data_IF_567150056836
#
_entry.id   IF_567150056836
#
_cell.length_a   1.000
_cell.length_b   1.000
_cell.length_c   1.000
_cell.angle_alpha   90.00
_cell.angle_beta   90.00
_cell.angle_gamma   90.00
#
_symmetry.space_group_name_H-M   'P 1'
#
loop_
_entity.id
_entity.type
_entity.pdbx_description
1 polymer ?
#
# COMPACT_ATOMS: atom_id res chain seq x y z
N UNK A 1 -6.10 -0.99 24.49
CA UNK A 1 -6.27 0.19 24.12
C UNK A 1 -5.15 0.89 22.47
N UNK A 2 -5.62 0.52 21.94
CA UNK A 2 -4.26 -0.08 20.85
C UNK A 2 -4.22 1.32 20.01
N UNK A 3 -3.47 1.66 19.48
CA UNK A 3 -3.38 2.72 18.51
C UNK A 3 -1.75 2.71 18.09
N UNK A 4 -1.56 2.06 17.09
CA UNK A 4 -0.28 2.42 15.95
C UNK A 4 -0.91 1.99 14.96
N UNK A 5 -0.99 2.95 13.42
CA UNK A 5 -1.08 3.25 12.43
C UNK A 5 -0.73 4.49 11.94
N UNK A 6 0.22 4.43 12.08
CA UNK A 6 1.02 5.92 11.29
C UNK A 6 1.08 5.73 10.02
N UNK A 7 -0.07 5.97 9.26
CA UNK A 7 0.32 6.07 8.00
C UNK A 7 -0.13 7.57 8.12
N UNK A 8 0.98 8.10 7.70
CA UNK A 8 0.77 9.67 7.61
C UNK A 8 0.89 9.60 5.77
N UNK A 9 0.10 9.68 5.22
CA UNK A 9 -0.40 9.82 3.71
C UNK A 9 -1.12 11.02 3.99
N UNK A 10 0.06 12.32 3.81
CA UNK A 10 -0.55 13.46 3.59
C UNK A 10 -0.94 13.53 1.80
N UNK A 11 -2.26 13.04 1.84
CA UNK A 11 -3.05 13.45 0.63
C UNK A 11 -3.65 14.48 0.07
N UNK A 12 -3.05 15.04 -0.43
CA UNK A 12 -3.51 16.62 -1.13
C UNK A 12 -4.67 16.72 -1.91
N UNK A 13 -5.71 17.48 -1.49
CA UNK A 13 -6.91 17.36 -2.08
C UNK A 13 -7.36 16.05 -3.64
N UNK A 14 -6.69 15.48 -4.19
CA UNK A 14 -7.07 14.93 -4.86
C UNK A 14 -7.08 13.20 -5.97
N UNK A 15 -6.88 12.34 -4.74
CA UNK A 15 -6.44 11.35 -4.69
C UNK A 15 -7.72 10.45 -3.88
N UNK A 16 -8.26 9.20 -4.57
CA UNK A 16 -8.78 7.94 -3.78
C UNK A 16 -7.45 7.16 -2.89
N UNK A 17 -7.96 6.85 -1.80
CA UNK A 17 -7.10 5.42 -1.23
C UNK A 17 -8.40 4.65 -0.87
N UNK A 18 -8.42 3.46 -2.05
CA UNK A 18 -9.37 2.37 -0.86
C UNK A 18 -8.38 1.71 -0.05
N UNK A 19 -8.34 1.86 1.12
CA UNK A 19 -7.87 2.28 2.20
C UNK A 19 -7.49 0.77 2.70
N UNK A 20 -6.81 0.40 3.65
CA UNK A 20 -6.52 -1.23 4.14
C UNK A 20 -5.71 -0.99 5.37
N UNK A 21 -6.89 -0.97 6.79
CA UNK A 21 -6.05 -1.27 8.09
C UNK A 21 -6.76 -1.41 9.31
N UNK A 22 -6.69 -3.04 9.56
CA UNK A 22 -6.92 -3.32 10.88
C UNK A 22 -5.62 -4.59 11.22
N UNK A 23 -4.88 -4.36 12.10
CA UNK A 23 -3.85 -5.51 13.03
C UNK A 23 -4.75 -5.91 14.02
N UNK A 24 -6.12 -7.15 13.94
CA UNK A 24 -6.12 -7.73 15.40
C UNK A 24 -4.95 -8.67 15.60
N UNK A 25 -5.43 -8.53 17.34
CA UNK A 25 -5.70 -9.85 18.17
C UNK A 25 -6.52 -10.08 18.93
N UNK A 26 -7.39 -11.00 18.36
CA UNK A 26 -8.03 -11.51 19.12
C UNK A 26 -9.75 -11.14 19.89
N UNK A 27 -10.74 -11.87 19.57
CA UNK A 27 -11.63 -12.21 20.04
C UNK A 27 -11.95 -11.97 21.89
N UNK A 28 -12.79 -11.11 22.16
CA UNK A 28 -13.51 -10.94 23.65
C UNK A 28 -14.91 -11.80 23.55
N UNK A 29 -15.11 -12.25 25.42
CA UNK A 29 -14.82 -12.13 26.30
C UNK A 29 -15.29 -13.63 27.48
N UNK A 30 -14.54 -13.93 28.35
CA UNK A 30 -15.01 -15.15 29.06
C UNK A 30 -15.05 -14.40 30.85
N UNK A 31 -15.11 -14.78 31.89
CA UNK A 31 -15.96 -14.33 33.03
C UNK A 31 -14.99 -15.19 34.14
N UNK A 32 -14.01 -13.90 34.50
CA UNK A 32 -13.88 -14.21 36.43
C UNK A 32 -12.72 -15.39 36.70
N UNK A 33 -11.91 -14.30 37.70
CA UNK A 33 -11.61 -14.60 38.79
C UNK A 33 -10.23 -15.60 39.54
N UNK A 34 -9.33 -14.81 40.22
CA UNK A 34 -8.82 -15.19 41.43
C UNK A 34 -7.13 -15.56 40.84
N UNK A 35 -6.59 -15.33 41.86
CA UNK A 35 -5.10 -15.17 42.26
C UNK A 35 -4.17 -16.55 41.94
N UNK A 36 -2.63 -16.41 42.03
CA UNK A 36 -1.24 -17.21 42.08
C UNK A 36 -0.50 -16.71 41.54
N UNK A 37 0.83 -16.35 41.68
CA UNK A 37 2.33 -16.49 41.10
C UNK A 37 2.73 -17.97 41.24
N UNK A 38 3.73 -17.99 41.31
CA UNK A 38 4.55 -17.87 38.94
C UNK A 38 5.10 -19.16 38.84
N UNK A 39 5.58 -18.72 37.84
CA UNK A 39 6.60 -19.59 36.47
C UNK A 39 6.56 -19.93 34.82
N UNK A 40 7.63 -19.53 34.25
CA UNK A 40 7.48 -20.49 32.91
C UNK A 40 6.54 -20.23 32.01
N UNK A 41 7.49 -19.70 31.05
CA UNK A 41 7.09 -19.94 29.47
C UNK A 41 6.61 -18.29 28.63
N UNK A 42 7.57 -17.57 28.36
CA UNK A 42 7.16 -16.19 27.84
C UNK A 42 6.73 -16.78 26.34
N UNK A 43 5.30 -16.65 25.94
CA UNK A 43 4.46 -16.79 24.52
C UNK A 43 5.43 -15.98 23.35
N UNK A 44 5.95 -16.66 22.28
CA UNK A 44 5.85 -15.38 21.12
C UNK A 44 4.34 -14.84 20.96
N UNK A 45 4.90 -13.70 20.67
CA UNK A 45 2.98 -12.98 20.80
C UNK A 45 3.36 -11.98 20.79
N UNK A 46 4.34 -10.80 21.54
CA UNK A 46 3.89 -9.50 21.77
C UNK A 46 5.18 -8.97 21.09
N UNK A 47 4.63 -7.97 19.79
CA UNK A 47 5.34 -6.80 19.14
C UNK A 47 5.44 -5.82 20.31
N UNK A 48 6.90 -5.30 20.61
CA UNK A 48 6.75 -4.03 20.91
C UNK A 48 6.45 -2.84 20.47
N UNK A 49 5.80 -2.25 21.47
CA UNK A 49 5.38 -0.77 21.03
C UNK A 49 6.28 0.31 20.10
N UNK A 50 5.85 0.65 18.92
CA UNK A 50 6.70 1.42 18.32
C UNK A 50 7.21 2.68 19.00
N UNK A 51 8.58 2.98 18.81
CA UNK A 51 8.97 4.25 19.46
C UNK A 51 9.02 5.15 18.50
N UNK A 52 8.10 5.47 17.93
CA UNK A 52 7.80 6.92 17.45
C UNK A 52 7.56 8.09 18.33
N UNK A 53 8.72 8.77 18.01
CA UNK A 53 8.64 10.12 18.96
C UNK A 53 8.42 11.08 18.06
N UNK A 54 7.29 11.34 18.11
CA UNK A 54 5.61 12.13 17.22
C UNK A 54 6.18 13.27 18.03
N UNK A 55 7.35 13.81 17.63
CA UNK A 55 7.58 15.36 19.03
C UNK A 55 6.75 16.52 18.31
N UNK A 56 6.13 16.27 16.89
CA UNK A 56 5.16 17.75 16.29
C UNK A 56 4.91 17.18 14.73
N UNK A 57 3.67 16.84 14.71
CA UNK A 57 2.99 16.47 13.65
C UNK A 57 2.36 17.60 13.20
N UNK A 58 3.20 18.34 11.75
CA UNK A 58 1.76 19.39 11.86
C UNK A 58 0.89 18.58 10.42
N UNK A 59 -0.22 18.90 11.27
CA UNK A 59 -1.02 18.49 10.10
C UNK A 59 -1.40 19.99 8.95
N UNK A 60 -0.30 20.14 7.87
CA UNK A 60 -0.42 21.12 7.21
C UNK A 60 -1.75 20.64 5.67
N UNK A 61 -2.48 20.88 5.83
CA UNK A 61 -3.57 20.47 4.89
C UNK A 61 -3.90 22.12 4.38
N UNK A 62 -4.02 22.17 3.07
CA UNK A 62 -4.06 23.20 2.08
C UNK A 62 -5.57 23.22 2.24
N UNK A 63 -6.12 24.55 2.47
CA UNK A 63 -7.45 24.72 2.61
C UNK A 63 -8.63 24.42 1.77
N UNK A 64 -7.89 24.15 0.52
CA UNK A 64 -8.58 23.16 -0.32
C UNK A 64 -8.24 21.71 -0.25
N UNK A 65 -7.88 20.66 0.46
CA UNK A 65 -6.76 19.92 0.77
C UNK A 65 -7.79 19.35 1.51
N UNK A 66 -9.01 18.04 0.92
CA UNK A 66 -9.75 16.99 1.62
C UNK A 66 -9.97 15.59 1.04
N UNK A 67 -8.89 14.67 1.78
CA UNK A 67 -9.35 13.24 1.68
C UNK A 67 -10.93 12.47 1.49
N UNK A 68 -11.15 12.16 0.21
CA UNK A 68 -12.44 11.53 0.18
C UNK A 68 -12.58 10.07 0.54
N UNK A 69 -12.05 9.46 1.56
CA UNK A 69 -12.55 7.96 1.92
C UNK A 69 -13.67 7.89 1.58
N UNK A 70 -13.82 6.83 0.06
CA UNK A 70 -14.96 6.21 -0.26
C UNK A 70 -15.22 4.58 0.52
N UNK A 71 -16.40 3.80 1.13
CA UNK A 71 -17.00 5.05 1.99
C UNK A 71 -16.72 5.99 3.06
N UNK A 72 -17.57 6.50 3.76
CA UNK A 72 -17.45 7.86 4.53
C UNK A 72 -16.78 6.95 6.01
N UNK A 73 -15.69 7.57 6.46
CA UNK A 73 -14.98 6.82 7.30
C UNK A 73 -15.79 7.41 8.77
N UNK A 74 -15.89 6.20 9.47
CA UNK A 74 -16.86 6.55 11.00
C UNK A 74 -17.76 5.40 10.96
N UNK A 75 -16.81 4.66 11.28
CA UNK A 75 -17.88 3.00 12.00
C UNK A 75 -16.80 1.57 11.25
N UNK A 76 -16.44 0.41 12.93
CA UNK A 76 -15.99 -0.56 12.33
C UNK A 76 -17.28 -1.47 11.83
N UNK A 77 -17.38 -1.63 10.40
CA UNK A 77 -17.73 -2.73 9.77
C UNK A 77 -16.96 -3.14 9.43
N UNK A 78 -16.72 -4.93 9.00
CA UNK A 78 -15.58 -5.78 8.15
C UNK A 78 -15.85 -5.62 6.56
N UNK A 79 -16.53 -4.12 6.29
CA UNK A 79 -16.51 -4.53 4.64
C UNK A 79 -15.96 -2.36 4.55
N UNK A 80 -14.94 -1.77 4.97
CA UNK A 80 -14.76 -1.05 4.50
C UNK A 80 -13.24 -0.50 4.34
N UNK A 81 -12.50 -1.11 4.30
CA UNK A 81 -11.40 -1.59 3.74
C UNK A 81 -10.56 -3.10 3.25
N UNK A 82 -9.26 -3.16 2.61
CA UNK A 82 -9.10 -4.73 2.51
C UNK A 82 -8.41 -4.94 3.94
N UNK A 83 -8.30 -6.25 4.21
CA UNK A 83 -7.92 -6.71 5.24
C UNK A 83 -6.77 -7.90 4.91
N UNK A 84 -5.70 -7.54 5.26
CA UNK A 84 -5.12 -8.65 4.60
C UNK A 84 -4.21 -9.76 5.80
N UNK A 85 -5.28 -10.08 6.59
CA UNK A 85 -5.94 -10.96 7.59
C UNK A 85 -6.93 -12.32 7.27
N UNK A 86 -7.53 -11.65 6.09
CA UNK A 86 -9.06 -12.15 5.64
C UNK A 86 -8.79 -12.41 4.14
N UNK A 87 -9.72 -13.50 3.80
CA UNK A 87 -9.21 -14.03 2.40
C UNK A 87 -9.30 -12.89 1.18
N UNK A 88 -8.52 -12.35 0.34
CA UNK A 88 -8.83 -11.90 -0.47
C UNK A 88 -9.06 -12.00 -2.09
N UNK A 89 -8.72 -13.55 -2.29
CA UNK A 89 -8.55 -14.49 -3.68
C UNK A 89 -10.14 -14.62 -4.60
N UNK A 90 -10.06 -14.65 -5.95
CA UNK A 90 -11.06 -14.35 -6.48
C UNK A 90 -12.14 -14.96 -5.69
N UNK A 91 -13.26 -14.56 -6.13
CA UNK A 91 -14.43 -15.62 -5.12
C UNK A 91 -14.62 -15.13 -3.81
N UNK A 92 -13.88 -14.50 -3.43
CA UNK A 92 -14.38 -14.03 -1.74
C UNK A 92 -14.98 -13.05 -2.03
N UNK A 93 -15.94 -12.44 -0.52
CA UNK A 93 -16.51 -11.24 -0.49
C UNK A 93 -15.25 -9.96 -0.76
N UNK A 94 -14.03 -10.10 -0.26
CA UNK A 94 -13.19 -9.21 -0.21
C UNK A 94 -13.01 -8.52 -1.76
N UNK A 95 -12.58 -9.71 -2.30
CA UNK A 95 -12.51 -9.21 -3.87
C UNK A 95 -13.28 -8.70 -4.15
N UNK A 96 -14.80 -9.63 -4.25
CA UNK A 96 -15.63 -8.62 -4.54
C UNK A 96 -16.00 -7.07 -4.45
N UNK A 97 -15.40 -6.78 -3.13
CA UNK A 97 -15.57 -5.65 -2.47
C UNK A 97 -14.33 -4.59 -3.43
N UNK A 98 -13.49 -5.34 -3.78
CA UNK A 98 -12.21 -4.67 -3.97
C UNK A 98 -12.38 -4.30 -5.63
N UNK A 99 -12.91 -4.74 -6.16
CA UNK A 99 -13.35 -4.37 -7.59
C UNK A 99 -14.19 -3.09 -7.77
N UNK A 100 -15.58 -3.73 -7.07
CA UNK A 100 -16.37 -2.92 -7.07
C UNK A 100 -15.93 -0.93 -6.19
N UNK A 101 -14.73 -1.71 -5.34
CA UNK A 101 -14.26 -0.20 -4.85
C UNK A 101 -13.36 1.07 -5.97
N UNK A 102 -12.51 -0.01 -6.84
CA UNK A 102 -11.74 0.09 -7.90
C UNK A 102 -12.65 0.68 -9.06
N UNK A 103 -13.56 -0.29 -9.44
CA UNK A 103 -14.66 0.58 -10.60
C UNK A 103 -15.56 1.32 -10.48
N UNK A 104 -15.54 1.88 -9.00
CA UNK A 104 -16.38 3.46 -8.60
C UNK A 104 -15.40 4.59 -8.98
N UNK A 105 -14.94 4.58 -9.26
CA UNK A 105 -13.45 5.69 -9.00
C UNK A 105 -14.35 6.62 -10.38
N UNK A 106 -14.79 7.74 -10.43
CA UNK A 106 -14.10 8.58 -11.49
C UNK A 106 -12.92 9.34 -11.77
N UNK A 107 -11.96 8.55 -12.72
CA UNK A 107 -10.37 8.94 -12.64
C UNK A 107 -10.33 10.46 -13.78
N UNK A 108 -11.73 10.87 -13.74
CA UNK A 108 -11.13 12.01 -14.74
C UNK A 108 -11.63 13.16 -13.52
N UNK A 109 -12.22 13.35 -12.22
CA UNK A 109 -11.66 13.61 -10.93
C UNK A 109 -10.91 13.41 -9.90
N UNK A 110 -10.72 12.34 -9.82
CA UNK A 110 -9.92 11.77 -9.14
C UNK A 110 -8.94 10.63 -9.53
N UNK A 111 -7.61 11.10 -10.52
CA UNK A 111 -6.79 10.46 -11.46
C UNK A 111 -6.10 9.43 -10.51
N UNK A 112 -5.78 9.96 -9.22
CA UNK A 112 -4.81 9.03 -8.76
C UNK A 112 -5.25 7.78 -7.90
N UNK A 113 -5.49 6.79 -8.32
CA UNK A 113 -6.13 5.49 -7.70
C UNK A 113 -4.50 4.77 -6.67
N UNK A 114 -5.20 4.31 -5.57
CA UNK A 114 -4.18 3.84 -4.65
C UNK A 114 -4.80 2.76 -3.92
N UNK A 115 -4.05 1.71 -3.91
CA UNK A 115 -4.29 0.23 -3.48
C UNK A 115 -3.38 0.43 -1.89
N UNK A 116 -3.21 -0.09 -1.24
CA UNK A 116 -3.13 0.07 0.21
C UNK A 116 -3.50 -2.09 1.11
N UNK A 117 -2.84 -2.48 1.36
CA UNK A 117 -2.38 -3.27 2.45
C UNK A 117 -1.64 -3.26 3.35
N UNK A 118 -1.75 -4.57 4.51
CA UNK A 118 -1.09 -4.54 5.57
C UNK A 118 0.35 -5.26 5.36
N UNK A 119 -0.10 -6.75 5.15
CA UNK A 119 0.75 -7.27 4.33
C UNK A 119 1.28 -7.50 3.20
N UNK A 120 2.29 -7.90 2.25
CA UNK A 120 2.98 -7.53 1.04
C UNK A 120 2.22 -8.50 0.09
N UNK A 121 0.99 -8.22 -0.02
CA UNK A 121 0.54 -8.45 -1.55
C UNK A 121 0.97 -8.88 -2.61
N UNK A 122 2.07 -7.40 -3.11
CA UNK A 122 2.38 -7.22 -4.27
C UNK A 122 3.89 -7.95 -3.84
N UNK A 123 5.22 -7.24 -3.98
CA UNK A 123 6.31 -7.60 -4.35
C UNK A 123 7.52 -7.39 -3.20
N UNK A 124 7.80 -7.71 -2.57
CA UNK A 124 8.94 -7.52 -1.59
C UNK A 124 10.71 -8.77 -1.33
N UNK A 125 11.76 -8.17 -1.64
CA UNK A 125 13.18 -8.60 -1.22
C UNK A 125 12.96 -9.51 0.00
N UNK A 126 12.42 -9.27 1.31
CA UNK A 126 12.05 -9.73 2.09
C UNK A 126 12.77 -11.22 2.92
N UNK A 127 13.91 -10.87 3.53
CA UNK A 127 14.87 -12.40 3.66
C UNK A 127 13.61 -13.49 4.05
N UNK A 128 12.47 -13.25 5.42
CA UNK A 128 11.75 -14.20 5.61
C UNK A 128 10.90 -15.21 4.38
N UNK A 129 10.52 -14.01 3.65
CA UNK A 129 9.53 -14.54 2.71
C UNK A 129 10.47 -14.79 1.24
N UNK A 130 11.57 -14.21 0.90
CA UNK A 130 12.22 -15.63 -0.04
C UNK A 130 13.30 -16.50 0.88
N UNK A 131 12.95 -16.78 1.87
CA UNK A 131 13.23 -17.87 2.67
C UNK A 131 12.09 -19.12 2.39
N UNK A 132 11.37 -18.28 2.66
CA UNK A 132 10.14 -19.61 2.05
C UNK A 132 9.66 -19.60 0.73
N UNK A 133 10.84 -19.07 -0.12
CA UNK A 133 10.44 -19.01 -1.38
C UNK A 133 9.55 -18.22 -2.45
N UNK A 134 9.19 -17.52 -2.05
CA UNK A 134 8.47 -16.10 -2.02
C UNK A 134 9.13 -14.73 -2.25
N UNK A 135 8.41 -13.81 -2.56
CA UNK A 135 8.19 -12.50 -2.46
C UNK A 135 7.11 -11.51 -2.06
N UNK A 136 6.65 -12.03 -1.89
CA UNK A 136 5.12 -12.22 -1.47
C UNK A 136 4.56 -12.50 -0.20
N UNK A 137 3.69 -12.30 0.34
CA UNK A 137 2.33 -13.58 1.10
C UNK A 137 1.93 -14.51 -0.17
N UNK A 138 1.79 -16.07 0.50
CA UNK A 138 1.67 -16.42 -0.69
C UNK A 138 0.02 -16.83 -1.02
N UNK A 139 0.16 -16.58 -2.60
CA UNK A 139 -1.06 -16.55 -3.52
C UNK A 139 -1.77 -14.56 -3.95
N UNK A 140 -0.50 -13.65 -3.29
CA UNK A 140 -0.76 -12.26 -2.54
C UNK A 140 -1.28 -11.86 -3.89
N UNK A 141 -0.32 -11.64 -5.09
CA UNK A 141 -1.08 -10.85 -6.48
C UNK A 141 -1.32 -11.75 -7.56
N UNK A 142 -1.50 -13.17 -7.31
CA UNK A 142 -1.76 -13.90 -8.32
C UNK A 142 -3.49 -13.36 -8.42
N UNK A 143 -4.42 -13.57 -7.91
CA UNK A 143 -5.62 -12.79 -8.17
C UNK A 143 -6.02 -11.36 -8.65
N UNK A 144 -5.11 -10.67 -7.47
CA UNK A 144 -5.44 -9.12 -7.03
C UNK A 144 -4.85 -8.56 -8.69
N UNK A 145 -3.93 -8.59 -9.05
CA UNK A 145 -3.04 -8.16 -10.10
C UNK A 145 -3.68 -7.73 -11.23
N UNK A 146 -5.04 -8.96 -11.39
CA UNK A 146 -6.03 -8.97 -12.25
C UNK A 146 -6.76 -7.46 -12.42
N UNK A 147 -7.13 -6.98 -10.96
CA UNK A 147 -7.77 -5.79 -10.76
C UNK A 147 -7.01 -4.47 -10.74
N UNK A 148 -5.40 -4.49 -9.96
CA UNK A 148 -4.92 -3.59 -10.55
C UNK A 148 -4.30 -3.17 -11.58
N UNK A 149 -4.28 -4.34 -12.48
CA UNK A 149 -3.87 -3.93 -13.92
C UNK A 149 -5.08 -3.39 -14.46
N UNK A 150 -6.80 -4.12 -14.69
CA UNK A 150 -7.66 -3.78 -15.09
C UNK A 150 -8.37 -2.24 -15.00
N UNK A 151 -8.25 -1.85 -13.63
CA UNK A 151 -8.16 -0.63 -13.29
C UNK A 151 -7.10 0.51 -12.82
N UNK A 152 -6.10 0.14 -13.28
CA UNK A 152 -5.01 0.72 -13.45
C UNK A 152 -4.43 1.46 -12.12
N UNK A 153 -4.38 0.63 -11.29
CA UNK A 153 -4.32 1.01 -10.17
C UNK A 153 -2.40 1.58 -9.93
N UNK A 154 -2.43 3.21 -9.72
CA UNK A 154 -1.01 3.74 -9.89
C UNK A 154 -0.05 3.56 -8.76
N UNK A 155 -0.20 2.95 -7.35
CA UNK A 155 0.67 2.18 -6.09
C UNK A 155 0.02 1.74 -5.28
N UNK A 156 0.63 0.76 -4.99
CA UNK A 156 0.02 -0.29 -4.17
C UNK A 156 1.28 0.20 -3.03
N UNK A 157 0.40 0.34 -2.15
CA UNK A 157 1.53 0.28 -0.55
C UNK A 157 1.04 -0.84 0.41
N UNK A 158 2.37 -1.43 0.70
CA UNK A 158 2.26 -2.75 2.10
C UNK A 158 2.86 -2.26 2.96
N UNK A 159 2.91 -2.78 3.98
CA UNK A 159 3.59 -2.63 5.78
C UNK A 159 4.08 -3.60 5.94
N UNK A 160 4.07 -4.25 7.05
CA UNK A 160 4.09 -5.55 7.86
C UNK A 160 5.63 -6.00 7.96
N UNK A 161 6.30 -5.80 6.40
CA UNK A 161 8.18 -5.92 6.63
C UNK A 161 8.32 -4.31 6.65
N UNK A 162 9.53 -4.28 7.39
CA UNK A 162 9.93 -3.50 8.31
C UNK A 162 10.78 -2.48 8.04
N UNK A 163 11.00 -2.55 6.76
CA UNK A 163 12.06 -1.97 5.98
C UNK A 163 11.14 -0.77 4.89
N UNK A 164 12.18 -0.33 4.17
CA UNK A 164 11.17 0.51 2.68
C UNK A 164 11.96 -0.16 1.07
N UNK A 165 11.06 -0.44 0.29
CA UNK A 165 11.36 -0.97 -1.26
C UNK A 165 10.07 -0.75 -1.87
N UNK A 166 10.57 0.14 -3.42
CA UNK A 166 10.11 -0.04 -4.48
C UNK A 166 10.60 -0.49 -5.35
N UNK A 167 9.03 -0.78 -6.44
CA UNK A 167 9.07 -1.36 -8.01
C UNK A 167 9.36 -0.93 -9.22
N UNK A 168 10.10 -1.05 -10.04
CA UNK A 168 9.29 -0.39 -11.09
C UNK A 168 7.93 -0.63 -11.39
N UNK A 169 7.29 0.20 -12.03
CA UNK A 169 6.02 -0.16 -12.88
C UNK A 169 5.75 -1.51 -13.43
N UNK A 170 5.30 -2.36 -12.97
CA UNK A 170 5.05 -3.79 -13.28
C UNK A 170 4.03 -4.71 -13.26
N UNK A 171 3.65 -6.27 -14.04
CA UNK A 171 2.85 -6.81 -14.12
C UNK A 171 3.46 -7.98 -14.73
N UNK A 172 2.72 -9.30 -14.13
CA UNK A 172 3.57 -10.67 -14.12
C UNK A 172 4.71 -10.88 -13.87
N UNK A 173 5.24 -10.27 -12.93
CA UNK A 173 6.84 -9.70 -12.45
C UNK A 173 7.58 -9.48 -13.43
N UNK A 174 6.92 -8.49 -14.89
CA UNK A 174 8.18 -8.18 -15.29
C UNK A 174 7.48 -6.45 -15.84
N UNK A 175 8.69 -6.04 -15.31
CA UNK A 175 8.91 -4.57 -15.27
C UNK A 175 8.53 -4.24 -16.78
N UNK A 176 6.99 -3.06 -17.01
CA UNK A 176 6.12 -2.74 -18.12
C UNK A 176 7.13 -1.36 -18.57
N UNK A 177 7.86 -0.32 -18.01
CA UNK A 177 7.93 0.47 -18.14
C UNK A 177 9.53 0.75 -17.74
N UNK A 178 10.39 1.38 -18.27
CA UNK A 178 11.83 1.44 -17.99
C UNK A 178 12.25 2.64 -17.19
N UNK A 179 11.11 3.40 -17.33
CA UNK A 179 11.76 4.79 -16.22
C UNK A 179 12.18 4.92 -14.97
N UNK A 180 12.87 5.38 -14.23
CA UNK A 180 12.78 5.00 -12.64
C UNK A 180 12.43 5.97 -11.82
N UNK A 181 12.70 7.55 -12.19
CA UNK A 181 11.81 8.44 -11.26
C UNK A 181 10.71 9.37 -12.32
N UNK A 182 10.65 9.73 -13.54
CA UNK A 182 10.49 10.40 -14.48
C UNK A 182 9.24 9.60 -15.16
N UNK A 183 7.86 9.21 -14.49
CA UNK A 183 6.99 8.66 -15.21
C UNK A 183 6.11 9.72 -16.30
N UNK A 184 5.85 8.93 -17.34
CA UNK A 184 4.93 10.38 -18.78
C UNK A 184 4.38 9.52 -19.14
N UNK A 185 2.96 10.04 -19.34
CA UNK A 185 1.88 8.88 -20.16
C UNK A 185 1.60 7.94 -19.30
N UNK A 186 1.67 7.28 -20.11
CA UNK A 186 1.06 5.65 -20.02
C UNK A 186 1.83 4.64 -19.43
N UNK A 187 1.59 4.60 -17.51
CA UNK A 187 2.98 4.03 -16.73
C UNK A 187 2.50 2.18 -16.66
N UNK A 188 1.75 1.97 -17.95
CA UNK A 188 1.56 0.35 -17.79
C UNK A 188 1.40 -0.90 -17.15
N UNK A 189 1.64 -0.31 -15.61
CA UNK A 189 1.91 -1.40 -14.67
C UNK A 189 1.78 -0.46 -13.44
N UNK A 190 1.47 -1.30 -11.91
CA UNK A 190 1.14 -0.89 -10.88
C UNK A 190 2.72 -0.14 -10.10
N UNK A 191 3.03 1.02 -9.77
CA UNK A 191 3.93 1.27 -8.85
C UNK A 191 4.31 -0.04 -7.80
N UNK A 192 4.70 -0.72 -6.61
CA UNK A 192 4.07 -1.64 -5.46
C UNK A 192 5.61 -0.63 -4.57
N UNK A 193 5.28 -0.46 -3.51
CA UNK A 193 5.92 0.01 -2.29
C UNK A 193 5.82 -0.77 -0.86
N UNK A 194 6.52 -1.61 -0.34
CA UNK A 194 6.97 -1.06 0.76
C UNK A 194 7.08 -0.23 1.36
N UNK A 195 6.27 0.21 2.72
CA UNK A 195 6.78 1.28 4.00
C UNK A 195 6.47 0.81 4.72
N UNK A 196 7.09 -0.28 5.21
CA UNK A 196 6.57 -0.88 6.90
C UNK A 196 7.64 -0.39 8.15
N UNK A 197 8.58 0.19 7.37
CA UNK A 197 10.09 1.12 8.40
C UNK A 197 9.34 1.72 9.60
N UNK A 198 8.21 1.78 9.81
CA UNK A 198 7.33 2.91 10.50
C UNK A 198 8.14 3.36 11.89
N UNK A 199 8.98 1.99 12.48
CA UNK A 199 9.17 2.67 13.70
C UNK A 199 9.18 0.97 14.90
N UNK A 200 8.84 -0.15 14.00
CA UNK A 200 9.13 -1.66 14.48
C UNK A 200 10.98 -1.73 14.35
N UNK A 201 11.24 -3.13 14.65
CA UNK A 201 12.20 -3.42 14.47
C UNK A 201 12.56 -3.87 13.30
N UNK A 202 13.78 -3.87 12.35
CA UNK A 202 13.88 -3.79 11.03
C UNK A 202 14.05 -5.40 10.48
N UNK A 203 13.19 -5.23 9.04
CA UNK A 203 13.26 -6.65 8.78
C UNK A 203 14.56 -6.95 7.55
N UNK A 204 15.63 -7.51 7.52
CA UNK A 204 16.49 -7.96 6.62
C UNK A 204 16.08 -7.61 5.35
N UNK A 205 17.10 -7.60 4.15
CA UNK A 205 16.24 -8.08 2.83
C UNK A 205 17.09 -9.49 2.60
N UNK A 206 17.00 -9.98 1.31
CA UNK A 206 17.46 -11.03 0.80
C UNK A 206 18.68 -10.68 0.06
N UNK A 207 19.18 -11.55 -0.23
CA UNK A 207 20.49 -11.60 -0.69
C UNK A 207 20.43 -11.34 -2.59
N UNK A 208 19.50 -12.03 -3.13
CA UNK A 208 18.53 -12.10 -4.20
C UNK A 208 18.98 -10.59 -4.97
N UNK A 209 18.96 -10.33 -6.08
CA UNK A 209 19.14 -8.87 -6.16
C UNK A 209 17.93 -9.50 -7.32
N UNK A 210 16.73 -8.41 -7.33
CA UNK A 210 15.45 -8.32 -8.06
C UNK A 210 15.48 -7.42 -9.19
N UNK A 211 15.31 -7.89 -10.41
CA UNK A 211 15.60 -7.22 -11.49
C UNK A 211 14.07 -5.68 -11.34
N UNK A 212 13.35 -6.30 -10.71
CA UNK A 212 12.33 -5.08 -10.44
C UNK A 212 11.94 -4.34 -8.93
N UNK A 213 13.04 -4.48 -8.43
CA UNK A 213 13.58 -3.85 -7.09
C UNK A 213 14.43 -2.87 -7.45
N UNK A 214 13.72 -1.60 -7.45
CA UNK A 214 14.53 -0.27 -7.86
C UNK A 214 15.12 0.72 -6.69
N UNK A 215 14.30 0.68 -5.42
CA UNK A 215 15.32 0.98 -4.37
C UNK A 215 15.06 -0.07 -3.00
N UNK A 216 15.71 0.23 -2.30
CA UNK A 216 15.80 -0.89 -0.72
C UNK A 216 16.62 0.32 -0.08
N UNK A 217 16.05 0.41 1.51
CA UNK A 217 16.28 0.91 2.33
C UNK A 217 16.11 0.42 3.98
N UNK A 218 17.39 -0.04 4.65
CA UNK A 218 16.99 -0.79 6.01
C UNK A 218 17.08 0.37 6.78
N UNK A 219 15.83 1.03 7.25
CA UNK A 219 15.95 1.95 7.77
C UNK A 219 14.66 2.31 8.24
N UNK A 220 14.10 3.41 8.99
CA UNK A 220 12.74 4.17 9.34
C UNK A 220 12.73 4.81 8.53
N UNK A 221 11.44 5.22 7.90
CA UNK A 221 11.04 6.04 7.05
C UNK A 221 9.36 6.04 6.92
N UNK A 222 8.94 7.20 5.74
CA UNK A 222 7.38 7.10 5.49
C UNK A 222 7.33 7.65 4.47
N UNK A 223 6.30 7.48 3.50
CA UNK A 223 6.02 8.16 2.62
C UNK A 223 5.60 9.25 2.57
N UNK A 224 5.46 10.78 1.72
CA UNK A 224 4.95 11.69 1.39
C UNK A 224 4.17 11.23 -0.54
N UNK A 225 2.76 11.70 -0.58
CA UNK A 225 2.30 12.08 -1.57
C UNK A 225 1.71 13.25 -1.87
N UNK A 226 2.25 14.23 -3.64
CA UNK A 226 1.77 15.40 -3.41
C UNK A 226 1.94 15.54 -5.21
N UNK A 227 0.05 15.74 -4.58
CA UNK A 227 -0.72 16.03 -5.92
C UNK A 227 -0.89 17.56 -6.30
N UNK A 228 0.11 17.90 -7.32
CA UNK A 228 0.24 19.09 -7.60
C UNK A 228 -1.19 19.51 -8.45
N UNK A 229 -1.34 18.82 -9.06
CA UNK A 229 -2.90 18.81 -10.40
C UNK A 229 -3.30 17.33 -9.95
N UNK A 230 -4.44 17.42 -11.28
CA UNK A 230 -5.07 16.33 -11.70
C UNK A 230 -4.08 15.14 -13.13
N UNK A 231 -2.63 16.21 -13.08
CA UNK A 231 -1.39 15.56 -14.45
C UNK A 231 -0.42 14.98 -13.68
N UNK A 232 -0.36 15.40 -12.77
CA UNK A 232 1.08 15.69 -11.83
C UNK A 232 1.10 15.33 -10.62
N UNK A 233 1.93 14.01 -9.82
CA UNK A 233 1.80 13.32 -8.83
C UNK A 233 3.38 13.68 -8.80
N UNK A 234 3.69 14.07 -7.33
CA UNK A 234 4.93 13.48 -6.53
C UNK A 234 4.85 12.49 -5.28
N UNK A 235 5.77 11.39 -5.86
CA UNK A 235 6.47 10.84 -4.73
C UNK A 235 7.36 11.18 -3.68
N UNK A 236 7.61 10.70 -2.69
CA UNK A 236 8.86 11.15 -1.74
C UNK A 236 8.97 10.32 -0.29
N UNK A 237 10.15 9.04 -0.65
CA UNK A 237 10.64 8.45 0.72
C UNK A 237 11.55 9.16 1.65
N UNK A 238 10.91 9.33 2.80
CA UNK A 238 11.89 10.32 3.65
C UNK A 238 12.14 9.54 4.66
N UNK A 239 13.87 9.49 5.67
CA UNK A 239 13.86 8.57 6.60
C UNK A 239 13.68 9.21 7.91
N UNK A 240 12.97 8.71 8.84
CA UNK A 240 12.61 9.28 10.20
C UNK A 240 13.11 10.65 10.76
N UNK A 241 14.88 10.14 10.81
CA UNK A 241 15.39 10.12 11.28
C UNK A 241 15.99 11.81 11.12
N UNK A 242 16.24 12.07 9.91
CA UNK A 242 16.19 13.89 9.84
C UNK A 242 15.20 14.57 8.98
N UNK A 243 14.10 13.43 8.43
CA UNK A 243 13.20 13.96 7.50
C UNK A 243 13.31 14.49 5.95
N UNK A 244 14.98 13.95 5.88
CA UNK A 244 15.16 14.49 3.98
C UNK A 244 14.07 13.20 3.27
N UNK A 245 14.23 14.02 2.15
CA UNK A 245 13.98 12.82 1.15
C UNK A 245 15.05 11.72 0.66
N UNK A 246 14.97 10.63 0.32
CA UNK A 246 16.12 9.53 0.10
C UNK A 246 15.79 8.70 -0.94
N UNK A 247 14.70 8.47 -1.65
CA UNK A 247 13.79 8.14 -2.91
C UNK A 247 12.94 9.06 -3.24
N UNK A 248 12.50 9.24 -4.63
CA UNK A 248 11.53 9.74 -4.75
C UNK A 248 11.09 9.75 -6.39
N UNK A 249 10.21 9.99 -7.08
CA UNK A 249 9.70 9.83 -8.30
C UNK A 249 8.67 10.64 -8.57
N UNK A 250 8.90 11.09 -9.77
CA UNK A 250 7.11 11.49 -10.63
C UNK A 250 5.80 11.15 -11.54
N UNK A 251 5.09 10.70 -11.58
CA UNK A 251 4.11 10.82 -12.48
C UNK A 251 3.53 12.06 -13.40
N UNK A 252 3.76 12.29 -14.68
CA UNK A 252 3.23 13.16 -15.32
C UNK A 252 1.87 12.85 -16.51
N UNK A 253 1.12 13.27 -16.47
CA UNK A 253 0.21 12.04 -17.60
C UNK A 253 -1.48 12.95 -17.66
N UNK A 254 -1.99 12.90 -18.44
CA UNK A 254 -2.98 13.03 -18.37
C UNK A 254 -4.16 12.34 -18.51
N UNK A 255 -5.93 12.64 -18.46
CA UNK A 255 -6.56 12.06 -18.25
C UNK A 255 -6.84 10.52 -19.70
N UNK A 256 -6.52 11.15 -20.83
CA UNK A 256 -6.47 10.33 -21.98
C UNK A 256 -5.30 9.22 -21.57
N UNK A 257 -4.38 9.41 -20.76
CA UNK A 257 -3.49 8.51 -20.75
C UNK A 257 -3.89 7.41 -19.89
N UNK A 258 -4.57 7.42 -18.71
CA UNK A 258 -5.45 6.75 -17.58
C UNK A 258 -6.55 6.01 -18.05
N UNK A 259 -7.26 6.84 -19.77
CA UNK A 259 -8.19 5.80 -20.40
C UNK A 259 -7.52 4.98 -21.72
N UNK A 260 -5.77 4.85 -22.27
CA UNK A 260 -5.36 4.46 -22.64
C UNK A 260 -5.34 2.97 -22.43
N UNK A 261 -5.43 2.00 -23.68
CA UNK A 261 -5.46 0.40 -23.12
C UNK A 261 -3.60 0.13 -23.00
N UNK A 262 -3.82 -0.76 -22.06
CA UNK A 262 -2.65 -1.64 -21.42
C UNK A 262 -2.99 -2.48 -21.48
N UNK A 263 -1.64 -3.87 -21.48
CA UNK A 263 -2.36 -5.37 -21.49
C UNK A 263 -2.87 -5.45 -20.58
N UNK A 264 -3.55 -6.09 -20.61
CA UNK A 264 -4.63 -6.59 -19.51
C UNK A 264 -5.72 -5.71 -19.00
N UNK A 265 -5.43 -4.69 -19.57
CA UNK A 265 -6.10 -3.89 -19.21
C UNK A 265 -7.09 -2.77 -20.05
N UNK A 266 -7.55 -3.34 -20.92
CA UNK A 266 -8.55 -2.53 -22.60
C UNK A 266 -9.94 -3.01 -22.18
N UNK A 267 -10.72 -1.71 -22.46
CA UNK A 267 -12.33 -1.90 -22.13
C UNK A 267 -12.87 -2.76 -23.57
N UNK A 268 -13.62 -3.44 -23.54
CA UNK A 268 -14.58 -4.23 -24.92
C UNK A 268 -14.85 -2.60 -26.08
N UNK A 269 -14.47 -3.35 -26.51
CA UNK A 269 -14.66 -2.72 -28.63
C UNK A 269 -16.05 -3.45 -28.93
N UNK A 270 -16.95 -2.40 -29.73
CA UNK A 270 -17.98 -2.83 -30.52
C UNK A 270 -17.62 -2.33 -32.31
N UNK A 271 -17.70 -3.23 -33.03
CA UNK A 271 -17.46 -2.59 -34.36
C UNK A 271 -18.81 -1.59 -35.03
N UNK A 272 -19.64 -1.31 -34.22
CA UNK A 272 -21.14 -0.74 -34.58
C UNK A 272 -20.49 0.28 -35.03
N UNK A 273 -20.77 1.08 -36.21
CA UNK A 273 -20.87 2.54 -35.82
C UNK A 273 -22.04 3.64 -36.94
#
# INVERSE_FOLDING_TARGET
MDYMLILLLFLVSNAIVCKVSYASSSYSPLVNSGLGHPHHHAPSGEQPLAKIAIHKTVLALHKSAYIRANPFILGLKLHEHVDSEHDWREGSEQYAWIEKCLASVDRQKQPWLIFSAHRVLGYSSNSWLANEGAFEEPMGRAHLQKLWQKYKVDIAFYGHVHNYERTCPIYQNQCVNPEISHYSGTVNGTIHVVVGGGGSHLSDFTEINTFWSLYKDYDWGFVKLTAFNHSSLLFEYKKSSDGKVYDSFTISRDYRDVLACVHDGCEATTLAT
#
